data_IF_525188362985
#
_entry.id   IF_525188362985
#
_cell.length_a   1.000
_cell.length_b   1.000
_cell.length_c   1.000
_cell.angle_alpha   90.00
_cell.angle_beta   90.00
_cell.angle_gamma   90.00
#
_symmetry.space_group_name_H-M   'P 1'
#
loop_
_entity.id
_entity.type
_entity.pdbx_description
1 polymer ?
#
# COMPACT_ATOMS: atom_id res chain seq x y z
N UNK A 1 29.35 -27.55 -4.34
CA UNK A 1 28.25 -26.50 -4.69
C UNK A 1 28.65 -25.17 -4.75
N UNK A 2 28.74 -25.08 -6.19
CA UNK A 2 29.52 -23.96 -6.62
C UNK A 2 28.87 -22.71 -6.33
N UNK A 3 29.68 -21.75 -5.99
CA UNK A 3 29.38 -20.91 -5.07
C UNK A 3 28.86 -19.89 -6.92
N UNK A 4 27.58 -19.26 -6.57
CA UNK A 4 27.18 -18.44 -7.49
C UNK A 4 28.01 -16.86 -7.70
N UNK A 5 29.00 -16.49 -8.50
CA UNK A 5 29.55 -15.44 -7.92
C UNK A 5 28.55 -14.51 -8.88
N UNK A 6 28.10 -13.68 -7.59
CA UNK A 6 27.37 -12.80 -8.19
C UNK A 6 27.83 -11.36 -9.23
N UNK A 7 29.19 -11.01 -8.98
CA UNK A 7 29.87 -10.89 -10.16
C UNK A 7 29.05 -11.19 -11.46
N UNK A 8 29.15 -12.63 -11.60
CA UNK A 8 28.46 -12.75 -13.02
C UNK A 8 27.18 -11.97 -13.52
N UNK A 9 26.15 -11.29 -12.58
CA UNK A 9 24.64 -10.74 -13.01
C UNK A 9 24.72 -9.34 -13.30
N UNK A 10 25.84 -8.84 -13.66
CA UNK A 10 26.52 -7.64 -14.71
C UNK A 10 26.21 -8.09 -16.41
N UNK A 11 25.16 -8.54 -16.77
CA UNK A 11 24.73 -9.15 -17.93
C UNK A 11 24.84 -7.85 -19.04
N UNK A 12 25.08 -8.07 -20.40
CA UNK A 12 24.68 -7.16 -21.25
C UNK A 12 23.28 -7.04 -21.91
N UNK A 13 22.80 -5.63 -21.86
CA UNK A 13 21.32 -5.83 -21.84
C UNK A 13 20.89 -6.72 -23.52
N UNK A 14 20.31 -7.58 -22.82
CA UNK A 14 19.96 -8.80 -23.70
C UNK A 14 17.93 -8.38 -24.02
N UNK A 15 17.72 -7.99 -25.15
CA UNK A 15 16.68 -8.00 -25.49
C UNK A 15 15.05 -8.22 -24.43
N UNK A 16 15.21 -8.97 -24.06
CA UNK A 16 14.51 -9.48 -22.70
C UNK A 16 15.18 -10.04 -21.75
N UNK A 17 15.93 -10.13 -20.76
CA UNK A 17 16.48 -11.01 -20.13
C UNK A 17 15.29 -10.98 -18.77
N UNK A 18 15.60 -12.05 -18.38
CA UNK A 18 14.89 -13.12 -17.16
C UNK A 18 15.67 -13.37 -16.26
N UNK A 19 16.70 -12.88 -15.63
CA UNK A 19 17.37 -13.75 -15.03
C UNK A 19 16.61 -14.25 -14.01
N UNK A 20 17.19 -16.28 -13.94
CA UNK A 20 16.69 -17.00 -13.39
C UNK A 20 15.87 -16.45 -11.16
N UNK A 21 15.27 -16.88 -11.42
CA UNK A 21 14.61 -16.94 -9.80
C UNK A 21 13.76 -15.42 -9.78
N UNK A 22 13.33 -14.57 -11.10
CA UNK A 22 13.18 -13.36 -11.05
C UNK A 22 11.39 -13.49 -11.27
N UNK A 23 10.53 -12.69 -10.68
CA UNK A 23 9.37 -13.38 -10.96
C UNK A 23 8.50 -11.71 -11.79
N UNK A 24 7.61 -13.11 -12.69
CA UNK A 24 7.14 -11.23 -13.58
C UNK A 24 6.36 -10.67 -13.18
N UNK A 25 5.95 -9.47 -13.04
CA UNK A 25 5.15 -8.02 -12.54
C UNK A 25 4.10 -7.48 -13.62
N UNK A 26 3.12 -7.41 -13.53
CA UNK A 26 2.37 -6.35 -14.27
C UNK A 26 2.32 -4.66 -13.68
N UNK A 27 3.29 -3.92 -14.29
CA UNK A 27 3.22 -2.34 -13.56
C UNK A 27 2.26 -1.51 -14.45
N UNK A 28 1.63 -0.42 -13.57
CA UNK A 28 1.10 0.90 -14.61
C UNK A 28 2.22 1.45 -15.12
N UNK A 29 2.17 2.04 -16.34
CA UNK A 29 3.20 3.14 -16.56
C UNK A 29 1.90 4.63 -16.96
N UNK A 30 2.48 5.25 -15.63
CA UNK A 30 1.96 6.81 -15.60
C UNK A 30 2.62 8.04 -16.65
N UNK A 31 1.99 8.33 -17.91
CA UNK A 31 2.39 9.44 -18.59
C UNK A 31 2.10 10.97 -17.86
N UNK A 32 3.46 11.62 -17.72
CA UNK A 32 3.14 12.87 -16.97
C UNK A 32 2.28 13.39 -17.94
N UNK A 33 1.91 13.56 -19.23
CA UNK A 33 1.21 14.51 -19.87
C UNK A 33 0.83 13.74 -21.52
N UNK A 34 0.21 14.65 -21.85
CA UNK A 34 0.14 14.44 -23.60
C UNK A 34 1.58 14.90 -24.39
N UNK A 35 2.07 14.94 -25.32
CA UNK A 35 3.03 15.15 -26.42
C UNK A 35 2.21 16.32 -26.95
N UNK A 36 3.24 17.40 -27.59
CA UNK A 36 2.46 18.40 -29.00
C UNK A 36 1.71 17.91 -29.79
N UNK A 37 1.09 18.10 -29.96
CA UNK A 37 -0.01 17.97 -31.05
C UNK A 37 0.57 17.46 -32.90
N UNK A 38 1.71 17.94 -32.87
CA UNK A 38 2.85 17.56 -34.26
C UNK A 38 3.12 16.34 -34.04
N UNK A 39 3.06 15.40 -32.80
CA UNK A 39 3.20 14.20 -33.09
C UNK A 39 2.54 13.12 -32.61
N UNK A 40 1.31 13.57 -33.06
CA UNK A 40 0.03 12.63 -33.20
C UNK A 40 -0.60 12.54 -31.58
N UNK A 41 -1.99 11.84 -31.95
CA UNK A 41 -3.29 12.45 -30.86
C UNK A 41 -2.87 11.58 -29.48
N UNK A 42 -2.20 10.41 -29.95
CA UNK A 42 -1.87 9.37 -29.06
C UNK A 42 -0.43 9.17 -28.60
N UNK A 43 0.63 10.13 -28.50
CA UNK A 43 2.05 10.54 -28.44
C UNK A 43 1.82 10.91 -26.97
N UNK A 44 2.51 10.34 -25.87
CA UNK A 44 2.44 10.47 -24.47
C UNK A 44 3.67 11.40 -24.22
N UNK A 45 3.96 11.47 -23.14
CA UNK A 45 5.20 12.28 -22.27
C UNK A 45 5.67 11.32 -21.13
N UNK A 46 6.63 10.51 -21.26
CA UNK A 46 7.34 10.14 -19.53
C UNK A 46 8.55 10.95 -19.11
N UNK A 47 9.08 10.82 -18.06
CA UNK A 47 10.28 11.13 -17.57
C UNK A 47 10.85 10.36 -18.65
N UNK A 48 11.96 11.37 -18.58
CA UNK A 48 13.34 10.55 -19.79
C UNK A 48 14.45 9.65 -18.87
N UNK A 49 13.40 8.60 -18.14
CA UNK A 49 13.82 7.80 -17.08
C UNK A 49 14.65 6.59 -18.21
N UNK A 50 16.53 6.64 -17.80
CA UNK A 50 16.78 6.09 -18.41
C UNK A 50 16.14 4.28 -19.38
N UNK A 51 15.68 3.98 -18.21
CA UNK A 51 14.88 2.23 -18.64
C UNK A 51 13.61 2.63 -19.51
N UNK A 52 12.61 4.06 -19.02
CA UNK A 52 11.66 3.78 -20.15
C UNK A 52 12.16 3.88 -21.36
N UNK A 53 13.05 4.84 -21.77
CA UNK A 53 13.47 4.87 -23.23
C UNK A 53 14.17 3.81 -24.01
N UNK A 54 14.20 2.84 -23.22
CA UNK A 54 14.62 1.23 -23.90
C UNK A 54 13.82 0.23 -23.59
N UNK A 55 13.14 0.54 -22.51
CA UNK A 55 12.14 -0.88 -22.29
C UNK A 55 11.33 -1.00 -22.97
N UNK A 56 10.48 0.19 -23.14
CA UNK A 56 9.35 0.37 -23.89
C UNK A 56 9.29 0.06 -25.40
N UNK A 57 10.74 0.74 -25.94
CA UNK A 57 10.67 0.37 -27.71
C UNK A 57 10.41 -1.50 -27.92
N UNK A 58 11.16 -2.11 -26.77
CA UNK A 58 11.38 -3.91 -26.71
C UNK A 58 9.86 -3.97 -26.74
N UNK A 59 9.11 -3.09 -26.35
CA UNK A 59 7.74 -3.84 -26.04
C UNK A 59 6.50 -3.56 -27.31
N UNK A 60 7.33 -2.51 -28.35
CA UNK A 60 6.17 -2.27 -29.68
C UNK A 60 6.35 -0.72 -29.52
N UNK A 61 6.63 -0.41 -28.56
CA UNK A 61 6.27 1.13 -28.07
C UNK A 61 7.25 2.15 -29.46
N UNK A 62 6.44 3.28 -29.78
CA UNK A 62 7.54 3.98 -30.67
C UNK A 62 7.99 4.94 -29.99
N UNK A 63 8.86 5.09 -29.90
CA UNK A 63 10.24 6.67 -29.36
C UNK A 63 10.41 7.83 -30.40
N UNK A 64 9.28 8.94 -30.04
CA UNK A 64 9.06 9.66 -31.22
C UNK A 64 10.17 10.60 -30.80
N UNK A 65 10.56 10.87 -29.66
CA UNK A 65 11.25 12.19 -29.13
C UNK A 65 12.41 11.62 -27.88
N UNK A 66 13.70 12.28 -27.81
CA UNK A 66 14.14 12.24 -26.09
C UNK A 66 14.93 13.37 -26.21
N UNK A 67 14.53 13.97 -24.94
CA UNK A 67 15.21 14.64 -24.23
C UNK A 67 15.90 14.16 -22.93
N UNK A 68 16.70 15.26 -21.97
CA UNK A 68 17.28 15.12 -20.75
C UNK A 68 16.35 14.58 -19.87
N UNK A 69 15.53 15.48 -20.05
CA UNK A 69 14.35 15.04 -18.96
C UNK A 69 12.80 14.70 -19.40
N UNK A 70 12.62 14.42 -20.21
CA UNK A 70 11.48 13.59 -20.84
C UNK A 70 11.61 12.82 -22.04
N UNK A 71 10.51 12.15 -22.48
CA UNK A 71 10.77 11.14 -23.92
C UNK A 71 9.43 11.55 -24.23
N UNK A 72 9.15 11.14 -25.13
CA UNK A 72 8.17 10.78 -26.20
C UNK A 72 7.56 9.98 -26.86
N UNK A 73 6.79 8.93 -26.72
CA UNK A 73 6.39 7.28 -26.63
C UNK A 73 4.75 7.13 -27.37
N UNK A 74 4.71 6.55 -28.58
CA UNK A 74 3.45 6.41 -28.60
C UNK A 74 3.30 4.72 -28.50
N UNK A 75 2.12 4.33 -27.82
CA UNK A 75 1.96 2.93 -27.72
C UNK A 75 1.72 2.30 -29.04
N UNK A 76 2.06 0.53 -28.60
CA UNK A 76 1.57 0.11 -29.46
C UNK A 76 -0.01 -0.14 -30.45
N UNK A 77 -0.40 -0.58 -31.36
CA UNK A 77 -1.37 -0.50 -32.22
C UNK A 77 -2.77 -1.26 -31.00
N UNK A 78 -3.68 -1.05 -30.48
CA UNK A 78 -4.03 -1.56 -29.51
C UNK A 78 -4.66 -0.81 -28.08
N UNK A 79 -3.46 -0.34 -28.01
CA UNK A 79 -3.31 0.43 -26.27
C UNK A 79 -3.23 1.60 -26.66
N UNK A 80 -4.29 2.94 -26.98
CA UNK A 80 -3.89 4.33 -27.83
C UNK A 80 -4.40 4.87 -26.58
N UNK A 81 -5.02 4.58 -25.56
CA UNK A 81 -5.14 5.10 -24.22
C UNK A 81 -4.94 4.76 -22.91
N UNK A 82 -4.58 5.76 -21.68
CA UNK A 82 -4.10 5.36 -20.30
C UNK A 82 -5.31 4.83 -19.74
N UNK A 83 -5.15 3.72 -18.73
CA UNK A 83 -4.02 3.19 -18.21
C UNK A 83 -3.24 2.53 -19.43
N UNK A 84 -1.80 2.25 -19.03
CA UNK A 84 -1.15 1.16 -19.62
C UNK A 84 -0.09 0.53 -19.05
N UNK A 85 0.00 -0.45 -19.31
CA UNK A 85 0.42 -1.82 -18.77
C UNK A 85 1.58 -2.57 -19.33
N UNK A 86 2.38 -2.47 -18.72
CA UNK A 86 3.73 -3.72 -18.83
C UNK A 86 4.02 -4.47 -18.35
N UNK A 87 4.41 -5.57 -18.40
CA UNK A 87 4.94 -6.98 -17.69
C UNK A 87 6.89 -6.64 -17.55
N UNK A 88 7.02 -6.84 -16.40
CA UNK A 88 8.24 -6.93 -16.27
C UNK A 88 9.47 -8.11 -15.01
N UNK A 89 9.98 -8.46 -15.90
CA UNK A 89 11.01 -8.79 -14.68
C UNK A 89 11.46 -8.45 -13.59
N UNK A 90 11.21 -8.97 -12.42
CA UNK A 90 12.03 -8.47 -10.70
C UNK A 90 12.28 -9.64 -10.05
N UNK A 91 13.50 -9.07 -9.62
CA UNK A 91 13.65 -10.20 -8.40
C UNK A 91 12.91 -10.62 -7.12
N UNK A 92 12.25 -10.92 -6.40
CA UNK A 92 11.39 -11.13 -5.07
C UNK A 92 12.10 -10.32 -4.21
N UNK A 93 11.68 -10.27 -2.88
CA UNK A 93 12.60 -9.39 -1.49
C UNK A 93 13.67 -10.54 -1.01
N UNK A 94 13.16 -11.76 -0.62
CA UNK A 94 14.37 -12.66 -0.76
C UNK A 94 15.69 -12.42 -1.58
N UNK A 95 15.48 -12.41 -2.83
CA UNK A 95 15.98 -12.19 -3.42
C UNK A 95 17.00 -11.29 -3.70
N UNK A 96 16.11 -10.30 -3.37
CA UNK A 96 16.82 -8.73 -3.14
C UNK A 96 18.07 -8.30 -1.88
N UNK A 97 17.66 -9.27 -1.12
CA UNK A 97 18.60 -9.57 0.51
C UNK A 97 19.52 -10.35 0.55
N UNK A 98 19.28 -11.45 -0.54
CA UNK A 98 20.35 -11.85 -0.71
C UNK A 98 21.65 -11.72 -1.74
N UNK A 99 21.18 -11.07 -2.65
CA UNK A 99 22.33 -10.27 -3.32
C UNK A 99 22.91 -8.73 -2.73
N UNK A 100 21.75 -8.32 -1.64
CA UNK A 100 22.64 -7.27 -0.92
C UNK A 100 23.52 -7.69 0.13
N UNK A 101 23.55 -9.50 0.69
CA UNK A 101 24.62 -10.09 1.32
C UNK A 101 25.61 -10.33 1.16
N UNK A 102 25.11 -10.56 -0.53
CA UNK A 102 26.51 -11.13 -1.27
C UNK A 102 27.64 -10.02 -1.86
N UNK A 103 26.66 -8.84 -2.06
CA UNK A 103 27.21 -7.55 -2.25
C UNK A 103 27.95 -6.98 -0.95
N UNK A 104 27.63 -7.24 0.22
CA UNK A 104 28.49 -7.06 1.02
C UNK A 104 29.58 -7.66 1.35
N UNK A 105 29.33 -9.09 1.31
CA UNK A 105 30.33 -10.00 1.73
C UNK A 105 31.62 -9.42 0.48
N UNK A 106 31.68 -8.84 -0.81
CA UNK A 106 32.50 -8.28 -1.64
C UNK A 106 33.15 -7.49 -0.88
N UNK A 107 32.85 -6.46 -0.04
CA UNK A 107 33.50 -5.52 0.81
C UNK A 107 33.42 -4.06 -0.47
N UNK A 108 32.76 -4.11 -1.72
CA UNK A 108 33.17 -3.21 -2.64
C UNK A 108 31.52 -2.60 -3.15
N UNK A 109 31.39 -1.09 -3.60
CA UNK A 109 30.63 -0.39 -4.10
C UNK A 109 30.52 -1.27 -5.53
N UNK A 110 29.34 -0.57 -6.29
CA UNK A 110 29.34 -0.81 -7.64
C UNK A 110 28.10 -0.08 -8.51
N UNK A 111 27.75 0.05 -9.52
CA UNK A 111 27.21 0.38 -10.32
C UNK A 111 27.47 -0.33 -11.91
N UNK A 112 26.09 -1.12 -11.88
CA UNK A 112 25.82 -1.84 -13.37
C UNK A 112 24.28 -2.19 -13.48
N UNK A 113 23.92 -3.58 -14.34
CA UNK A 113 22.70 -3.40 -14.53
C UNK A 113 22.31 -5.01 -13.83
N UNK A 114 21.04 -5.44 -13.49
CA UNK A 114 20.67 -6.41 -13.16
C UNK A 114 19.37 -6.58 -13.77
N UNK A 115 19.46 -7.69 -14.70
CA UNK A 115 18.21 -8.08 -15.37
C UNK A 115 18.46 -6.54 -16.27
N UNK A 116 17.28 -6.27 -16.76
CA UNK A 116 16.63 -5.02 -17.49
C UNK A 116 17.15 -3.96 -16.45
N UNK A 117 17.27 -3.65 -15.47
CA UNK A 117 17.30 -2.71 -14.81
C UNK A 117 18.85 -2.35 -14.31
N UNK A 118 18.66 -0.72 -14.26
CA UNK A 118 20.18 -0.54 -13.43
C UNK A 118 19.88 -0.72 -12.30
N UNK A 119 21.38 -0.97 -11.17
CA UNK A 119 21.76 -1.38 -10.56
C UNK A 119 22.54 -0.68 -9.48
N UNK A 120 22.52 -0.25 -8.30
CA UNK A 120 23.58 -0.06 -7.87
C UNK A 120 23.84 -0.26 -6.42
N UNK A 121 25.21 -0.70 -5.78
CA UNK A 121 25.34 -1.30 -4.55
C UNK A 121 26.81 -0.32 -3.85
N UNK A 122 26.07 0.49 -2.75
CA UNK A 122 27.03 1.31 -2.09
C UNK A 122 27.22 0.68 -0.68
N UNK A 123 28.79 0.12 -0.35
CA UNK A 123 29.30 -0.52 0.90
C UNK A 123 29.40 0.49 1.67
N UNK A 124 29.19 0.18 3.01
CA UNK A 124 29.08 0.70 4.63
C UNK A 124 29.57 2.29 4.15
N UNK A 125 28.65 3.09 3.50
CA UNK A 125 28.96 5.11 3.43
C UNK A 125 28.71 5.14 4.78
N UNK A 126 29.74 6.59 4.72
CA UNK A 126 29.57 7.53 5.90
C UNK A 126 28.27 7.93 6.17
N UNK A 127 27.48 8.04 7.22
CA UNK A 127 26.14 8.46 7.03
C UNK A 127 26.02 9.48 8.64
N UNK A 128 27.27 9.85 8.84
CA UNK A 128 27.17 10.83 9.51
C UNK A 128 26.50 11.97 9.37
N UNK A 129 25.87 12.87 10.56
CA UNK A 129 25.08 14.28 10.06
C UNK A 129 25.36 15.24 10.99
N UNK A 130 25.16 16.16 10.22
CA UNK A 130 25.91 17.95 11.12
C UNK A 130 24.12 18.13 11.33
N UNK A 131 23.92 18.02 12.67
CA UNK A 131 22.90 19.05 12.99
C UNK A 131 23.64 20.81 13.11
N UNK A 132 22.66 21.36 12.32
CA UNK A 132 22.94 22.62 12.65
C UNK A 132 21.59 23.43 13.30
N UNK A 133 21.99 24.51 14.59
CA UNK A 133 21.06 24.61 15.37
C UNK A 133 21.54 26.15 15.72
N UNK A 134 20.75 26.86 16.46
CA UNK A 134 20.92 28.20 16.75
C UNK A 134 20.81 28.36 18.55
N UNK A 135 22.13 28.46 18.77
CA UNK A 135 22.46 28.40 20.18
C UNK A 135 20.86 29.44 20.73
N UNK A 136 20.75 29.35 22.06
CA UNK A 136 19.01 29.71 22.36
C UNK A 136 19.81 31.35 22.85
N UNK A 137 21.47 31.27 23.61
CA UNK A 137 21.67 32.13 24.44
C UNK A 137 22.75 33.05 23.78
N UNK A 138 23.39 32.37 23.06
CA UNK A 138 24.23 33.56 22.21
C UNK A 138 23.93 34.11 21.04
N UNK A 139 22.75 33.05 20.44
CA UNK A 139 21.96 33.44 18.91
C UNK A 139 22.93 33.20 18.04
N UNK A 140 24.31 32.61 18.33
CA UNK A 140 25.10 32.12 17.25
C UNK A 140 24.80 30.52 16.26
N UNK A 141 25.29 29.99 15.19
CA UNK A 141 25.03 29.33 14.43
C UNK A 141 26.11 27.90 15.34
N UNK A 142 25.23 27.15 15.71
CA UNK A 142 26.43 25.93 16.45
C UNK A 142 26.22 24.63 15.32
N UNK A 143 26.85 23.74 15.19
CA UNK A 143 27.41 22.44 14.32
C UNK A 143 27.78 21.50 16.03
N UNK A 144 26.88 20.74 15.12
CA UNK A 144 27.29 19.37 16.02
C UNK A 144 27.46 18.24 15.09
N UNK A 145 28.25 17.73 14.88
CA UNK A 145 28.37 16.22 14.07
C UNK A 145 27.72 15.10 14.69
N UNK A 146 26.80 14.98 14.74
CA UNK A 146 26.03 13.44 14.62
C UNK A 146 26.94 12.05 13.88
N UNK A 147 27.05 11.08 14.90
CA UNK A 147 27.80 9.63 14.40
C UNK A 147 26.82 9.25 14.09
N UNK A 148 27.02 8.28 13.02
CA UNK A 148 25.77 7.23 12.52
C UNK A 148 26.58 5.72 12.57
N UNK A 149 26.31 4.61 12.52
CA UNK A 149 27.09 3.16 12.05
C UNK A 149 27.34 3.03 10.46
N UNK A 150 28.26 2.98 9.88
CA UNK A 150 28.14 2.98 8.45
C UNK A 150 27.24 2.32 8.14
N UNK A 151 26.87 2.31 6.90
CA UNK A 151 25.10 1.90 5.67
C UNK A 151 25.66 1.51 4.33
N UNK A 152 24.77 0.07 4.58
CA UNK A 152 24.99 -0.43 3.11
C UNK A 152 23.77 -0.43 2.69
N UNK A 153 23.41 0.02 1.21
CA UNK A 153 22.64 -0.02 0.41
C UNK A 153 22.71 -0.40 -1.31
N UNK A 154 21.34 -1.47 -1.63
CA UNK A 154 21.28 -1.90 -2.83
C UNK A 154 20.02 -1.55 -3.13
N UNK A 155 20.38 -0.83 -4.81
CA UNK A 155 18.83 -0.10 -5.20
C UNK A 155 18.86 -0.76 -6.57
N UNK A 156 17.86 -1.34 -7.38
CA UNK A 156 17.87 -1.95 -8.24
C UNK A 156 16.55 -0.96 -9.16
N UNK A 157 16.62 -1.05 -10.12
CA UNK A 157 15.23 -0.28 -10.89
C UNK A 157 15.73 1.56 -11.24
N UNK A 158 14.43 1.91 -11.42
CA UNK A 158 14.51 3.45 -11.54
C UNK A 158 13.28 3.96 -10.86
N UNK A 159 12.71 4.57 -10.13
CA UNK A 159 12.16 5.58 -9.85
C UNK A 159 11.11 6.35 -11.17
N UNK A 160 9.74 5.75 -10.50
CA UNK A 160 8.34 6.39 -11.52
C UNK A 160 8.54 4.81 -12.53
N UNK A 161 8.84 4.36 -12.43
CA UNK A 161 8.99 3.03 -13.13
C UNK A 161 8.70 1.31 -11.90
N UNK A 162 9.51 1.39 -12.03
CA UNK A 162 9.51 -0.11 -11.09
C UNK A 162 10.93 0.33 -9.93
N UNK A 163 11.21 0.13 -8.67
CA UNK A 163 12.53 0.10 -7.87
C UNK A 163 12.43 -1.37 -6.48
N UNK A 164 13.60 -1.44 -6.12
CA UNK A 164 13.64 -2.48 -5.21
C UNK A 164 14.74 -1.83 -4.28
N UNK A 165 14.50 -1.35 -3.29
CA UNK A 165 15.72 -0.55 -1.97
C UNK A 165 15.82 -1.43 -0.99
N UNK A 166 17.20 -1.79 -1.07
CA UNK A 166 17.60 -2.89 0.55
C UNK A 166 18.53 -1.39 1.11
N UNK A 167 18.50 -1.86 2.47
CA UNK A 167 19.45 -1.12 2.90
C UNK A 167 19.89 -2.25 4.14
N UNK A 168 21.27 -1.14 4.27
CA UNK A 168 21.50 -2.67 5.72
C UNK A 168 22.59 -1.70 7.02
N UNK A 169 22.80 -2.58 8.03
CA UNK A 169 24.39 -1.78 8.64
C UNK A 169 24.75 -3.27 9.29
N UNK A 170 26.29 -3.68 9.17
CA UNK A 170 26.98 -4.67 9.51
C UNK A 170 26.45 -5.79 8.96
N UNK A 171 26.19 -6.06 7.72
CA UNK A 171 25.55 -7.14 6.82
C UNK A 171 24.00 -7.39 7.49
N UNK A 172 23.56 -6.42 8.45
CA UNK A 172 22.22 -6.99 8.44
C UNK A 172 21.15 -6.30 7.66
N UNK A 173 20.12 -6.60 6.19
CA UNK A 173 19.62 -6.10 5.35
C UNK A 173 18.33 -6.21 5.75
N UNK A 174 17.29 -5.13 5.15
CA UNK A 174 16.22 -5.05 5.30
C UNK A 174 15.70 -4.26 3.82
N UNK A 175 14.16 -4.56 3.46
CA UNK A 175 13.44 -4.28 2.18
C UNK A 175 13.45 -2.79 2.69
N UNK A 176 13.44 -1.45 1.59
CA UNK A 176 13.21 -0.43 2.35
C UNK A 176 14.38 0.61 2.18
N UNK A 177 14.42 2.00 2.42
CA UNK A 177 15.35 2.98 2.74
C UNK A 177 14.52 3.48 4.14
N UNK A 178 15.67 2.47 5.15
CA UNK A 178 15.50 3.22 6.35
C UNK A 178 16.33 4.64 6.81
N UNK A 179 15.81 5.57 7.19
CA UNK A 179 16.47 6.91 7.61
C UNK A 179 17.71 6.31 8.70
N UNK A 180 19.01 7.05 8.68
CA UNK A 180 19.42 6.89 9.61
C UNK A 180 18.87 7.31 10.88
N UNK A 181 19.21 6.56 12.10
CA UNK A 181 18.37 6.04 13.51
C UNK A 181 17.42 5.27 13.56
N UNK A 182 16.81 4.69 13.08
CA UNK A 182 15.73 3.42 12.90
C UNK A 182 16.38 2.10 12.55
N UNK A 183 17.30 1.87 14.96
CA UNK A 183 17.54 0.82 15.21
C UNK A 183 16.40 0.31 15.91
N UNK A 184 15.64 -0.92 15.15
CA UNK A 184 14.73 -2.25 15.83
C UNK A 184 15.37 -3.43 16.76
N UNK A 185 16.51 -2.73 17.63
CA UNK A 185 17.41 -3.29 18.87
C UNK A 185 15.89 -4.05 19.27
N UNK A 186 15.99 -5.25 19.12
CA UNK A 186 15.32 -5.77 19.95
C UNK A 186 14.18 -7.23 19.04
N UNK A 187 14.62 -8.31 18.56
CA UNK A 187 14.23 -9.41 17.91
C UNK A 187 13.27 -10.20 19.19
N UNK A 188 12.05 -9.70 19.13
CA UNK A 188 11.24 -10.64 19.91
C UNK A 188 10.71 -11.89 19.06
N UNK A 189 9.93 -12.72 19.66
CA UNK A 189 10.59 -13.97 18.89
C UNK A 189 9.22 -13.53 18.28
N UNK A 190 8.74 -13.32 16.98
CA UNK A 190 7.38 -13.13 16.67
C UNK A 190 6.83 -14.75 16.17
N UNK A 191 6.10 -14.88 16.70
CA UNK A 191 5.02 -16.87 16.29
C UNK A 191 4.73 -15.92 14.85
N UNK A 192 4.64 -16.55 13.90
CA UNK A 192 4.64 -17.04 12.45
C UNK A 192 3.10 -16.64 12.57
N UNK A 193 2.43 -15.16 12.34
CA UNK A 193 1.16 -14.25 11.73
C UNK A 193 0.94 -14.53 10.77
N UNK A 194 1.02 -15.51 9.88
CA UNK A 194 0.65 -15.24 7.97
C UNK A 194 -0.96 -14.74 8.05
N UNK A 195 -1.25 -13.47 7.57
CA UNK A 195 -2.37 -13.63 7.33
C UNK A 195 -2.32 -12.86 5.78
N UNK A 196 -3.47 -12.54 4.96
CA UNK A 196 -3.55 -11.90 3.28
C UNK A 196 -3.82 -13.02 2.52
N UNK A 197 -4.16 -14.31 2.76
CA UNK A 197 -3.84 -15.18 1.67
C UNK A 197 -5.55 -14.93 1.16
N UNK A 198 -5.91 -14.35 -0.41
CA UNK A 198 -6.87 -13.85 -0.75
C UNK A 198 -7.99 -15.34 -0.30
N UNK A 199 -8.89 -14.28 -0.04
CA UNK A 199 -10.62 -15.49 0.11
C UNK A 199 -12.05 -14.65 -0.49
N UNK A 200 -11.80 -15.82 -2.11
CA UNK A 200 -12.94 -14.98 -2.54
C UNK A 200 -14.39 -15.47 -1.82
N UNK A 201 -15.08 -14.82 -1.30
CA UNK A 201 -16.48 -14.64 -0.68
C UNK A 201 -17.78 -14.54 -1.61
N UNK A 202 -18.47 -15.25 -1.92
CA UNK A 202 -19.78 -14.83 -2.65
C UNK A 202 -20.61 -14.31 -1.48
N UNK A 203 -21.30 -13.21 -1.68
CA UNK A 203 -22.20 -12.56 -0.79
C UNK A 203 -23.51 -12.08 -1.21
N UNK A 204 -24.38 -12.81 -0.58
CA UNK A 204 -26.01 -12.37 -1.38
C UNK A 204 -26.44 -10.90 -0.02
N UNK A 205 -26.17 -10.22 -1.18
CA UNK A 205 -27.15 -8.70 -0.42
C UNK A 205 -28.49 -8.93 -0.79
N UNK A 206 -29.09 -8.30 0.46
CA UNK A 206 -30.88 -8.08 0.17
C UNK A 206 -31.28 -6.53 0.10
N UNK A 207 -31.84 -5.99 -0.72
CA UNK A 207 -32.39 -4.78 -0.93
C UNK A 207 -32.76 -4.09 0.49
N UNK A 208 -32.45 -2.91 0.89
CA UNK A 208 -33.28 -2.41 2.15
C UNK A 208 -33.96 -1.67 1.90
N UNK A 209 -35.44 -1.08 2.19
CA UNK A 209 -36.60 -0.54 2.33
C UNK A 209 -36.00 1.37 3.13
N UNK A 210 -35.50 1.99 2.34
CA UNK A 210 -35.43 3.43 2.95
C UNK A 210 -36.62 4.11 3.96
N UNK A 211 -38.05 3.58 3.50
CA UNK A 211 -39.17 4.39 4.28
C UNK A 211 -39.16 3.64 5.07
N UNK A 212 -38.66 2.11 5.21
CA UNK A 212 -39.02 1.52 6.81
C UNK A 212 -38.12 1.27 7.46
N UNK A 213 -36.62 2.24 7.26
CA UNK A 213 -35.34 2.74 8.10
C UNK A 213 -36.48 4.05 8.50
N UNK A 214 -36.99 4.79 7.22
CA UNK A 214 -37.76 6.29 8.36
C UNK A 214 -38.74 6.04 9.13
N UNK A 215 -39.91 5.11 9.14
CA UNK A 215 -40.59 5.02 9.55
C UNK A 215 -40.17 4.62 11.27
N UNK A 216 -39.18 3.70 11.18
CA UNK A 216 -38.86 3.45 12.58
C UNK A 216 -37.82 4.26 13.43
N UNK A 217 -37.47 5.55 12.57
CA UNK A 217 -36.37 6.40 13.12
C UNK A 217 -38.16 7.07 14.06
N UNK A 218 -38.53 7.56 12.78
CA UNK A 218 -39.84 8.65 13.40
C UNK A 218 -40.77 8.25 14.13
N UNK A 219 -40.89 6.87 14.63
CA UNK A 219 -41.46 6.05 16.00
C UNK A 219 -40.31 6.05 17.02
N UNK A 220 -39.29 5.43 16.69
CA UNK A 220 -38.13 5.11 18.12
C UNK A 220 -37.62 6.44 18.35
N UNK A 221 -37.21 7.56 17.35
CA UNK A 221 -36.66 8.15 17.21
C UNK A 221 -34.53 7.84 17.14
N UNK A 222 -34.07 8.90 16.85
CA UNK A 222 -32.59 8.63 16.74
C UNK A 222 -31.53 8.36 17.85
N UNK A 223 -32.29 7.59 18.48
CA UNK A 223 -31.73 6.66 19.80
C UNK A 223 -31.51 5.60 20.20
N UNK A 224 -30.70 5.22 20.85
CA UNK A 224 -30.02 3.94 20.56
C UNK A 224 -31.34 2.70 21.60
N UNK A 225 -31.80 2.05 21.08
CA UNK A 225 -32.98 1.34 22.23
C UNK A 225 -32.01 0.31 23.30
N UNK A 226 -30.97 -0.06 23.31
CA UNK A 226 -30.08 0.26 24.39
C UNK A 226 -29.70 0.13 25.42
N UNK A 227 -28.42 1.51 24.85
CA UNK A 227 -28.27 2.22 25.87
C UNK A 227 -28.53 3.84 25.84
N UNK A 228 -29.51 3.98 25.33
CA UNK A 228 -30.15 5.11 25.13
C UNK A 228 -29.47 6.33 24.59
N UNK A 229 -27.63 6.24 24.00
CA UNK A 229 -27.58 7.01 23.26
C UNK A 229 -28.05 7.84 22.15
N UNK A 230 -28.00 9.07 22.41
CA UNK A 230 -28.34 10.11 21.09
C UNK A 230 -26.84 10.51 20.64
N UNK A 231 -26.80 10.24 19.30
CA UNK A 231 -25.64 11.20 18.30
C UNK A 231 -25.37 12.51 18.56
N UNK A 232 -26.59 13.08 18.47
CA UNK A 232 -26.60 14.21 18.20
C UNK A 232 -26.09 15.53 19.43
N UNK A 233 -27.19 14.64 20.86
CA UNK A 233 -26.68 15.10 22.04
C UNK A 233 -24.87 15.11 22.58
N UNK A 234 -24.35 14.21 21.55
CA UNK A 234 -23.16 13.99 22.05
C UNK A 234 -21.96 14.49 20.77
N UNK A 235 -22.30 14.91 19.55
CA UNK A 235 -21.41 15.22 18.15
C UNK A 235 -21.88 16.58 18.07
N UNK A 236 -23.37 17.22 18.78
CA UNK A 236 -24.13 17.96 18.00
C UNK A 236 -24.59 17.36 16.54
N UNK A 237 -24.99 18.79 15.45
CA UNK A 237 -25.77 18.59 14.70
C UNK A 237 -24.91 17.62 13.89
N UNK A 238 -23.86 17.05 13.50
CA UNK A 238 -23.53 15.92 12.82
C UNK A 238 -23.43 14.83 12.92
N UNK A 239 -24.59 14.53 14.14
CA UNK A 239 -24.70 13.14 14.77
C UNK A 239 -26.37 13.30 14.69
N UNK A 240 -26.87 14.40 14.16
CA UNK A 240 -28.50 14.18 13.71
C UNK A 240 -28.89 13.17 12.41
N UNK A 241 -29.83 12.21 13.37
CA UNK A 241 -29.95 11.23 12.44
C UNK A 241 -29.33 10.21 12.64
N UNK A 242 -28.28 10.04 13.19
CA UNK A 242 -27.27 9.16 12.82
C UNK A 242 -27.56 8.29 14.17
N UNK A 243 -27.92 6.92 13.56
CA UNK A 243 -28.36 5.81 13.98
C UNK A 243 -28.75 4.62 13.08
N UNK A 244 -27.82 2.83 13.43
CA UNK A 244 -28.04 2.23 12.51
C UNK A 244 -29.69 1.89 13.17
N UNK A 245 -30.40 1.17 12.26
CA UNK A 245 -31.62 0.24 12.12
C UNK A 245 -31.51 -0.98 12.06
N UNK A 246 -31.46 -1.67 13.09
CA UNK A 246 -31.13 -2.94 13.20
C UNK A 246 -32.67 -3.85 12.91
N UNK A 247 -32.60 -5.09 12.25
CA UNK A 247 -33.41 -6.07 12.60
C UNK A 247 -33.69 -7.02 13.36
N UNK A 248 -34.66 -6.82 13.92
CA UNK A 248 -34.98 -8.20 15.52
C UNK A 248 -34.74 -9.25 15.24
N UNK A 249 -34.99 -9.77 13.50
CA UNK A 249 -34.94 -10.60 13.43
C UNK A 249 -34.24 -10.86 11.80
N UNK A 250 -32.87 -11.35 11.70
CA UNK A 250 -32.15 -11.59 10.85
C UNK A 250 -32.41 -11.79 9.44
N UNK A 251 -32.67 -11.20 8.12
CA UNK A 251 -33.03 -11.32 7.09
C UNK A 251 -32.43 -12.86 6.02
N UNK A 252 -31.27 -12.76 6.26
CA UNK A 252 -30.57 -14.09 6.06
C UNK A 252 -31.32 -15.47 6.64
N UNK A 253 -31.84 -15.58 7.60
CA UNK A 253 -32.99 -16.19 8.57
C UNK A 253 -34.29 -16.65 7.78
N UNK A 254 -34.72 -15.48 7.46
CA UNK A 254 -36.40 -15.41 6.74
C UNK A 254 -35.89 -15.84 5.35
N UNK A 255 -35.22 -16.13 4.71
CA UNK A 255 -34.88 -16.46 3.55
C UNK A 255 -35.88 -16.25 1.86
N UNK A 256 -36.57 -15.21 2.25
CA UNK A 256 -37.33 -14.88 1.50
C UNK A 256 -37.69 -13.76 1.51
N UNK A 257 -38.50 -12.72 0.41
CA UNK A 257 -38.91 -11.54 0.61
C UNK A 257 -39.99 -11.31 1.47
N UNK A 258 -40.54 -10.67 2.51
CA UNK A 258 -41.25 -10.34 3.23
C UNK A 258 -41.48 -9.09 3.11
N UNK A 259 -43.03 -8.78 4.07
CA UNK A 259 -43.43 -7.37 4.44
C UNK A 259 -42.88 -6.67 5.68
N UNK A 260 -41.52 -5.93 5.48
CA UNK A 260 -41.27 -5.54 6.68
C UNK A 260 -42.02 -4.22 7.59
N UNK A 261 -41.87 -4.75 8.87
CA UNK A 261 -42.67 -3.76 10.05
C UNK A 261 -42.28 -2.83 10.43
N UNK A 262 -41.99 -1.59 9.83
CA UNK A 262 -40.38 -0.41 10.81
C UNK A 262 -40.97 -0.84 12.61
N UNK A 263 -41.98 -1.13 12.97
CA UNK A 263 -42.09 -1.06 14.78
C UNK A 263 -41.43 -2.35 14.78
N UNK A 264 -42.46 -3.61 14.41
CA UNK A 264 -42.03 -4.87 14.87
C UNK A 264 -40.50 -5.32 14.95
N UNK A 265 -40.04 -5.31 13.73
CA UNK A 265 -39.30 -5.80 12.93
C UNK A 265 -37.67 -5.23 12.96
N UNK A 266 -37.79 -3.88 12.82
CA UNK A 266 -36.74 -3.14 13.10
C UNK A 266 -36.73 -2.41 14.39
N UNK A 267 -35.08 -2.22 15.14
CA UNK A 267 -34.98 -1.59 16.14
C UNK A 267 -33.70 -0.67 16.24
N UNK A 268 -33.43 0.96 16.57
CA UNK A 268 -32.64 1.59 16.47
C UNK A 268 -31.52 1.57 17.37
N UNK A 269 -30.20 1.18 16.65
CA UNK A 269 -29.04 0.92 17.87
C UNK A 269 -27.83 1.73 17.18
N UNK A 270 -27.34 2.49 18.50
CA UNK A 270 -25.80 2.78 17.83
C UNK A 270 -24.83 2.00 17.68
N UNK A 271 -23.51 2.56 16.76
CA UNK A 271 -22.54 1.93 16.44
C UNK A 271 -21.82 0.33 17.02
N UNK A 272 -22.02 0.49 18.35
CA UNK A 272 -20.75 -0.41 19.61
C UNK A 272 -22.31 -1.08 19.50
N UNK A 273 -23.54 -1.05 20.28
CA UNK A 273 -24.31 -1.95 20.73
C UNK A 273 -24.97 -2.91 19.35
N UNK A 274 -24.95 -2.07 17.94
CA UNK A 274 -24.63 -2.97 17.04
C UNK A 274 -24.15 -3.91 16.88
N UNK A 275 -22.85 -3.58 17.25
CA UNK A 275 -21.51 -4.14 16.74
C UNK A 275 -21.99 -5.86 17.81
N UNK A 276 -21.88 -5.24 19.15
CA UNK A 276 -22.22 -6.41 20.39
C UNK A 276 -23.21 -7.06 19.91
N UNK A 277 -24.55 -6.50 19.19
CA UNK A 277 -25.60 -7.19 19.48
C UNK A 277 -24.95 -8.21 17.99
N UNK A 278 -24.19 -8.65 16.98
CA UNK A 278 -23.79 -9.23 15.85
C UNK A 278 -22.37 -10.16 16.72
N UNK A 279 -22.01 -9.93 17.89
CA UNK A 279 -21.02 -10.50 18.31
C UNK A 279 -21.23 -12.38 18.43
N UNK A 280 -22.29 -12.48 18.16
CA UNK A 280 -23.05 -13.75 17.93
C UNK A 280 -23.87 -14.18 17.76
N UNK A 281 -24.40 -15.60 17.12
CA UNK A 281 -25.61 -15.97 16.21
C UNK A 281 -26.64 -16.79 17.36
N UNK A 282 -27.69 -16.48 17.02
CA UNK A 282 -28.49 -15.67 16.77
C UNK A 282 -27.70 -14.23 17.33
N UNK A 283 -28.48 -13.23 17.25
CA UNK A 283 -28.01 -11.76 17.55
C UNK A 283 -28.22 -11.38 19.19
N UNK A 284 -27.63 -11.11 19.65
CA UNK A 284 -28.06 -10.34 21.07
C UNK A 284 -29.40 -9.60 21.19
N UNK A 285 -30.56 -9.72 21.92
CA UNK A 285 -31.46 -9.01 22.15
C UNK A 285 -31.37 -7.75 22.78
N UNK A 286 -32.34 -6.70 22.65
CA UNK A 286 -31.94 -5.26 23.23
C UNK A 286 -32.12 -5.19 24.42
N UNK A 287 -33.09 -6.13 24.77
CA UNK A 287 -32.98 -6.80 26.57
C UNK A 287 -31.78 -7.50 27.26
N UNK A 288 -31.11 -8.13 26.64
CA UNK A 288 -29.83 -8.73 26.35
C UNK A 288 -28.87 -7.77 26.83
N UNK A 289 -28.84 -6.97 25.91
CA UNK A 289 -27.88 -5.82 25.80
C UNK A 289 -27.94 -4.90 27.44
N UNK A 290 -29.40 -4.26 27.31
CA UNK A 290 -29.94 -3.84 28.50
C UNK A 290 -29.13 -4.23 29.75
N UNK A 291 -29.28 -5.21 29.76
CA UNK A 291 -29.33 -6.15 31.38
C UNK A 291 -27.69 -6.15 31.48
N UNK A 292 -26.90 -6.16 30.45
CA UNK A 292 -25.34 -6.60 30.24
C UNK A 292 -24.83 -5.12 30.35
N UNK A 293 -25.37 -4.19 30.32
CA UNK A 293 -24.97 -3.12 30.42
C UNK A 293 -24.81 -2.28 32.11
N UNK A 294 -26.54 -2.87 32.19
CA UNK A 294 -26.84 -2.41 33.24
C UNK A 294 -26.11 -3.38 35.08
N UNK A 295 -26.08 -4.47 34.49
CA UNK A 295 -24.51 -5.23 35.46
C UNK A 295 -23.48 -4.54 35.37
N UNK A 296 -23.07 -3.63 34.30
CA UNK A 296 -21.50 -3.34 34.45
C UNK A 296 -21.25 -2.24 35.20
N UNK A 297 -22.52 -1.51 35.60
CA UNK A 297 -22.66 -0.48 36.70
C UNK A 297 -22.66 -0.49 38.18
#
# INVERSE_FOLDING_TARGET
MDQKNITSLTEAAAQTHYPPGWITKSIELKPSGKAPKKYGPYTYRFGASMTLSVILPRRGWTLVKKSRNYVYLTPPAGELTPPFYISIAVPSDDLCLEIARECYAQGESWLGQLGEWPAQYLHERNTDMLKISRDPVTGEMVSELLKNPPKSSLHIGEWGAWNADVTGIAGDFAIGIFPPSFIRTEQLPTPNLTEGTPREVLLTSYERNEDARRLCIEYYGAKCQACGLVYENKYGVIGKDLIHVHHVTPLADIGEAYQVDPIKDLIPLCASCHHVAHHRTPPYTVSELRAAIAASV
#
